data_IF_782665391872
#
_entry.id   IF_782665391872
#
_cell.length_a   1.000
_cell.length_b   1.000
_cell.length_c   1.000
_cell.angle_alpha   90.00
_cell.angle_beta   90.00
_cell.angle_gamma   90.00
#
_symmetry.space_group_name_H-M   'P 1'
#
loop_
_entity.id
_entity.type
_entity.pdbx_description
1 polymer ?
#
# COMPACT_ATOMS: atom_id res chain seq x y z
N UNK A 1 -0.05 -11.24 5.93
CA UNK A 1 -0.79 -10.44 7.04
C UNK A 1 -2.01 -9.31 5.98
N UNK A 2 -2.97 -9.02 5.89
CA UNK A 2 -4.18 -8.67 4.77
C UNK A 2 -4.08 -7.30 5.73
N UNK A 3 -4.04 -6.14 4.83
CA UNK A 3 -4.83 -4.61 5.09
C UNK A 3 -5.36 -3.77 4.52
N UNK A 4 -6.42 -3.23 4.45
CA UNK A 4 -7.31 -2.77 3.85
C UNK A 4 -6.62 -1.64 3.45
N UNK A 5 -6.93 -0.93 2.12
CA UNK A 5 -6.51 0.49 1.49
C UNK A 5 -7.60 0.84 0.48
N UNK A 6 -7.14 2.23 0.39
CA UNK A 6 -7.97 2.74 -0.50
C UNK A 6 -7.74 3.12 -2.18
N UNK A 7 -8.26 2.98 -3.15
CA UNK A 7 -7.53 2.77 -4.16
C UNK A 7 -7.61 4.44 -4.54
N UNK A 8 -7.17 4.77 -5.90
CA UNK A 8 -7.02 6.28 -6.18
C UNK A 8 -7.99 6.34 -6.41
N UNK A 9 -9.30 5.95 -7.37
CA UNK A 9 -10.80 5.59 -7.33
C UNK A 9 -11.63 5.76 -6.24
N UNK A 10 -11.08 5.44 -5.45
CA UNK A 10 -12.12 5.59 -4.06
C UNK A 10 -12.41 4.00 -3.95
N UNK A 11 -12.21 2.80 -4.32
CA UNK A 11 -12.78 2.00 -3.66
C UNK A 11 -11.94 1.09 -2.66
N UNK A 12 -12.25 0.39 -1.95
CA UNK A 12 -11.60 0.00 -0.71
C UNK A 12 -11.21 -1.62 -1.79
N UNK A 13 -9.39 -2.01 -1.28
CA UNK A 13 -9.42 -3.54 -1.47
C UNK A 13 -8.57 -3.70 -0.64
N UNK A 14 -8.68 -5.15 -0.17
CA UNK A 14 -7.81 -6.06 0.56
C UNK A 14 -6.51 -6.26 0.37
N UNK A 15 -5.32 -6.08 0.59
CA UNK A 15 -4.26 -6.32 0.22
C UNK A 15 -3.21 -7.54 0.77
N UNK A 16 -2.71 -8.54 0.61
CA UNK A 16 -1.79 -9.18 1.24
C UNK A 16 -0.30 -8.57 1.39
N UNK A 17 0.42 -7.35 2.03
CA UNK A 17 1.11 -7.40 2.77
C UNK A 17 2.07 -8.34 2.56
N UNK A 18 2.49 -9.20 2.68
CA UNK A 18 3.47 -10.47 2.49
C UNK A 18 3.94 -10.36 1.22
N UNK A 19 3.46 -10.23 0.35
CA UNK A 19 3.57 -9.82 -0.74
C UNK A 19 3.95 -8.76 -1.50
N UNK A 20 4.15 -7.62 -0.93
CA UNK A 20 4.33 -6.63 -1.26
C UNK A 20 6.22 -6.51 -0.92
N UNK A 21 6.67 -5.68 -2.32
CA UNK A 21 8.01 -5.97 -2.26
C UNK A 21 8.62 -4.26 -1.77
N UNK A 22 7.97 -3.47 -2.33
CA UNK A 22 7.86 -2.25 -2.29
C UNK A 22 6.72 -1.33 -2.10
N UNK A 23 6.79 -0.04 -1.27
CA UNK A 23 5.44 0.73 -1.18
C UNK A 23 6.49 2.02 -1.42
N UNK A 24 6.09 3.27 -2.52
CA UNK A 24 6.59 4.69 -1.90
C UNK A 24 5.84 5.77 -2.61
N UNK A 25 5.96 6.80 -2.20
CA UNK A 25 5.19 8.30 -2.44
C UNK A 25 4.83 8.28 -3.97
N UNK A 26 3.70 8.40 -3.96
CA UNK A 26 3.11 8.63 -5.68
C UNK A 26 1.73 9.78 -5.21
N UNK A 27 2.03 11.02 -5.94
CA UNK A 27 1.32 12.07 -5.66
C UNK A 27 0.88 12.05 -4.17
N UNK A 28 -0.36 12.39 -3.85
CA UNK A 28 -1.39 12.50 -2.59
C UNK A 28 -0.74 11.37 -2.22
N UNK A 29 -0.48 10.22 -2.13
CA UNK A 29 -0.86 8.50 -2.17
C UNK A 29 0.32 8.12 -2.24
N UNK A 30 0.27 6.32 -2.52
CA UNK A 30 1.31 5.38 -2.23
C UNK A 30 1.11 4.69 -4.16
N UNK A 31 2.22 4.02 -4.51
CA UNK A 31 2.75 3.08 -5.16
C UNK A 31 3.04 2.05 -4.56
N UNK A 32 2.65 0.97 -4.97
CA UNK A 32 2.64 -0.24 -4.19
C UNK A 32 3.06 -1.55 -5.24
N UNK A 33 3.97 -1.57 -5.05
CA UNK A 33 4.55 -3.02 -6.03
C UNK A 33 4.74 -4.35 -5.29
N UNK A 34 3.85 -5.28 -5.66
CA UNK A 34 4.05 -6.61 -5.45
C UNK A 34 5.04 -7.39 -6.15
N UNK A 35 4.70 -8.60 -5.47
CA UNK A 35 5.58 -9.90 -6.47
C UNK A 35 5.41 -10.51 -7.66
N UNK A 36 3.75 -10.09 -7.27
CA UNK A 36 3.33 -10.68 -8.98
C UNK A 36 3.46 -9.76 -9.92
N UNK A 37 4.54 -10.40 -11.29
CA UNK A 37 4.41 -9.19 -12.35
C UNK A 37 3.53 -8.74 -12.30
N UNK A 38 3.82 -7.27 -13.25
CA UNK A 38 2.29 -6.57 -13.69
C UNK A 38 1.35 -6.50 -12.63
N UNK A 39 1.24 -7.30 -11.04
CA UNK A 39 -0.05 -6.37 -9.82
C UNK A 39 1.10 -5.41 -9.55
N UNK A 40 -0.02 -4.09 -9.83
CA UNK A 40 0.86 -2.78 -8.37
C UNK A 40 -0.70 -2.31 -8.44
N UNK A 41 -0.76 -1.18 -7.29
CA UNK A 41 -1.90 -0.34 -6.95
C UNK A 41 -1.65 0.63 -6.70
N UNK A 42 -2.30 1.55 -6.79
CA UNK A 42 -2.46 2.96 -6.40
C UNK A 42 -3.48 3.60 -5.09
N UNK A 43 -2.74 3.46 -4.52
CA UNK A 43 -3.47 3.91 -3.18
C UNK A 43 -3.52 5.28 -2.94
N UNK A 44 -4.32 5.89 -1.86
CA UNK A 44 -5.16 6.90 -1.57
C UNK A 44 -3.95 7.54 0.00
N UNK A 45 -3.68 6.18 0.13
CA UNK A 45 -3.02 5.80 2.10
C UNK A 45 -1.90 6.81 1.54
N UNK A 46 -1.01 7.73 2.78
CA UNK A 46 0.49 8.13 2.27
C UNK A 46 1.41 6.57 3.34
N UNK A 47 2.77 6.85 2.55
CA UNK A 47 3.58 5.58 2.80
C UNK A 47 3.62 5.51 4.77
N UNK A 48 3.56 6.66 5.25
CA UNK A 48 3.51 6.59 6.43
C UNK A 48 1.93 5.87 7.71
N UNK A 49 1.14 5.97 7.18
CA UNK A 49 -0.07 5.33 7.19
C UNK A 49 -0.41 3.75 6.74
N UNK A 50 0.15 3.91 5.56
CA UNK A 50 0.66 2.10 5.33
C UNK A 50 1.60 1.56 6.29
N UNK A 51 2.86 2.27 6.97
CA UNK A 51 3.41 1.87 8.16
C UNK A 51 2.95 1.49 9.43
N UNK A 52 1.86 2.55 9.71
CA UNK A 52 1.56 1.93 11.18
C UNK A 52 0.08 1.21 10.57
N UNK A 53 -0.29 1.05 9.79
CA UNK A 53 -1.37 0.21 9.40
C UNK A 53 -0.46 -1.64 9.17
N UNK A 54 0.99 -1.64 9.49
CA UNK A 54 1.43 -2.51 8.83
C UNK A 54 2.37 -2.74 10.14
N UNK A 55 2.07 -1.86 11.24
CA UNK A 55 2.99 -2.21 12.51
C UNK A 55 4.49 -1.73 12.56
N UNK A 56 4.98 -1.36 11.01
CA UNK A 56 6.15 -0.44 11.36
C UNK A 56 6.53 0.57 11.71
N UNK A 57 6.36 0.97 13.05
CA UNK A 57 6.80 1.90 13.83
C UNK A 57 8.01 3.11 13.36
N UNK A 58 8.23 4.00 12.65
CA UNK A 58 9.18 5.03 13.01
C UNK A 58 10.21 4.72 14.15
N UNK A 59 11.56 4.37 14.01
CA UNK A 59 11.90 4.68 14.97
C UNK A 59 12.33 6.34 15.53
#
# INVERSE_FOLDING_TARGET
>A
MWIKLTDVNGDHLTLNFTHVVSFNPYGTGTHIVTATPGLTFFVKETTEEIQRKVGITAS
#
